data_IF_951132580185
#
_entry.id   IF_951132580185
#
_cell.length_a   1.000
_cell.length_b   1.000
_cell.length_c   1.000
_cell.angle_alpha   90.00
_cell.angle_beta   90.00
_cell.angle_gamma   90.00
#
_symmetry.space_group_name_H-M   'P 1'
#
loop_
_entity.id
_entity.type
_entity.pdbx_description
1 polymer ?
#
# COMPACT_ATOMS: atom_id res chain seq x y z
N UNK A 1 -39.47 -51.90 -49.21
CA UNK A 1 -38.32 -51.96 -48.70
C UNK A 1 -37.90 -50.60 -48.94
N UNK A 2 -38.21 -49.82 -47.57
CA UNK A 2 -37.65 -48.34 -47.83
C UNK A 2 -36.84 -48.16 -46.46
N UNK A 3 -35.51 -47.88 -46.81
CA UNK A 3 -35.06 -47.86 -45.98
C UNK A 3 -34.58 -46.64 -44.97
N UNK A 4 -35.01 -46.52 -44.24
CA UNK A 4 -34.68 -44.65 -43.32
C UNK A 4 -33.22 -45.02 -42.76
N UNK A 5 -33.03 -43.73 -43.30
CA UNK A 5 -31.25 -43.45 -42.70
C UNK A 5 -31.72 -42.51 -41.69
N UNK A 6 -30.75 -42.89 -40.13
CA UNK A 6 -31.15 -41.74 -39.41
C UNK A 6 -29.94 -41.28 -39.50
N UNK A 7 -30.49 -39.95 -39.10
CA UNK A 7 -29.19 -38.78 -39.04
C UNK A 7 -29.24 -38.44 -37.45
N UNK A 8 -27.87 -38.70 -36.96
CA UNK A 8 -27.64 -38.53 -35.51
C UNK A 8 -26.91 -37.19 -35.61
N UNK A 9 -27.44 -36.71 -35.22
CA UNK A 9 -26.50 -35.15 -35.25
C UNK A 9 -25.68 -35.01 -33.79
N UNK A 10 -24.66 -34.63 -34.30
CA UNK A 10 -23.46 -34.57 -32.58
C UNK A 10 -23.47 -32.77 -32.64
N UNK A 11 -23.64 -32.58 -31.22
CA UNK A 11 -23.77 -31.54 -30.67
C UNK A 11 -22.29 -30.91 -30.31
N UNK A 12 -21.61 -30.66 -30.94
CA UNK A 12 -20.24 -30.47 -30.07
C UNK A 12 -20.52 -28.51 -29.17
N UNK A 13 -20.52 -28.95 -27.94
CA UNK A 13 -20.61 -27.95 -27.12
C UNK A 13 -19.51 -27.41 -26.81
N UNK A 14 -19.17 -26.50 -27.70
CA UNK A 14 -17.63 -25.76 -27.20
C UNK A 14 -17.96 -25.08 -25.87
N UNK A 15 -16.89 -25.72 -24.70
CA UNK A 15 -16.91 -24.81 -23.77
C UNK A 15 -15.73 -23.73 -23.99
N UNK A 16 -15.95 -22.70 -23.82
CA UNK A 16 -15.28 -21.49 -23.91
C UNK A 16 -14.76 -21.46 -22.61
N UNK A 17 -13.79 -21.88 -21.92
CA UNK A 17 -13.40 -21.49 -21.15
C UNK A 17 -13.02 -19.88 -20.94
N UNK A 18 -13.71 -19.12 -19.97
CA UNK A 18 -13.35 -18.02 -20.10
C UNK A 18 -12.01 -17.45 -18.70
N UNK A 19 -10.62 -18.21 -19.58
CA UNK A 19 -9.69 -17.87 -18.47
C UNK A 19 -9.48 -16.52 -18.15
N UNK A 20 -9.41 -16.32 -16.77
CA UNK A 20 -9.26 -14.56 -16.43
C UNK A 20 -8.06 -14.44 -17.16
N UNK A 21 -7.70 -13.48 -18.30
CA UNK A 21 -6.38 -13.14 -18.81
C UNK A 21 -5.52 -12.19 -18.13
N UNK A 22 -4.40 -12.70 -17.25
CA UNK A 22 -3.71 -11.66 -16.72
C UNK A 22 -3.21 -10.92 -18.00
N UNK A 23 -3.01 -9.75 -18.10
CA UNK A 23 -2.11 -9.24 -18.88
C UNK A 23 -1.06 -8.88 -18.04
N UNK A 24 -0.04 -10.01 -18.61
CA UNK A 24 1.43 -10.20 -18.13
C UNK A 24 2.59 -9.49 -18.42
N UNK A 25 2.18 -8.67 -19.31
CA UNK A 25 3.58 -7.76 -20.14
C UNK A 25 3.83 -6.88 -19.30
N UNK A 26 4.74 -6.73 -18.07
CA UNK A 26 5.39 -5.32 -17.72
C UNK A 26 5.94 -4.80 -19.02
N UNK A 27 6.07 -3.51 -18.87
CA UNK A 27 6.72 -2.36 -19.79
C UNK A 27 8.00 -2.18 -19.11
N UNK A 28 8.58 -2.31 -18.31
CA UNK A 28 9.60 -1.87 -16.99
C UNK A 28 9.59 -2.86 -15.54
N UNK A 29 10.63 -3.30 -15.80
CA UNK A 29 10.92 -4.10 -14.52
C UNK A 29 12.78 -3.14 -13.69
N UNK A 30 12.71 -3.19 -12.51
CA UNK A 30 13.45 -2.64 -11.74
C UNK A 30 13.85 -4.21 -10.29
N UNK A 31 15.07 -4.55 -10.67
CA UNK A 31 15.29 -5.68 -9.81
C UNK A 31 16.57 -5.01 -8.65
N UNK A 32 16.08 -4.63 -7.42
CA UNK A 32 16.59 -3.35 -6.79
C UNK A 32 17.24 -4.35 -5.26
N UNK A 33 16.65 -5.66 -5.09
CA UNK A 33 17.06 -6.67 -3.61
C UNK A 33 16.50 -7.78 -4.42
N UNK A 34 17.56 -8.81 -4.69
CA UNK A 34 17.19 -9.86 -5.35
C UNK A 34 16.90 -10.79 -4.12
N UNK A 35 17.53 -10.90 -3.06
CA UNK A 35 17.19 -11.62 -1.80
C UNK A 35 15.86 -11.20 -1.08
N UNK A 36 15.30 -10.09 -1.41
CA UNK A 36 13.77 -9.76 -0.93
C UNK A 36 13.81 -8.76 -0.01
N UNK A 37 12.90 -7.99 0.27
CA UNK A 37 12.65 -6.57 1.31
C UNK A 37 12.00 -7.20 2.27
N UNK A 38 12.14 -6.45 3.30
CA UNK A 38 10.57 -6.71 5.12
C UNK A 38 9.59 -5.39 4.44
N UNK A 39 9.99 -4.23 3.76
CA UNK A 39 8.98 -3.41 3.71
C UNK A 39 9.35 -2.22 2.02
N UNK A 40 8.90 -1.57 1.63
CA UNK A 40 8.72 -0.97 0.48
C UNK A 40 8.03 -0.18 0.20
N UNK A 41 8.06 1.12 -0.23
CA UNK A 41 7.42 2.52 -0.55
C UNK A 41 7.52 2.80 -1.80
N UNK A 42 7.00 3.49 -2.33
CA UNK A 42 6.92 4.08 -3.81
C UNK A 42 6.80 5.95 -3.17
N UNK A 43 7.54 7.09 -4.14
CA UNK A 43 6.52 8.01 -4.16
C UNK A 43 5.83 7.69 -4.72
N UNK A 44 4.82 8.73 -4.86
CA UNK A 44 3.70 9.18 -5.29
C UNK A 44 3.75 9.32 -6.37
N UNK A 45 4.37 9.86 -7.64
CA UNK A 45 4.88 9.77 -8.76
C UNK A 45 5.89 8.35 -9.52
N UNK A 46 5.64 7.72 -8.29
CA UNK A 46 6.59 6.25 -9.08
C UNK A 46 7.77 6.37 -9.29
N UNK A 47 8.56 7.93 -8.92
CA UNK A 47 10.07 8.14 -9.53
C UNK A 47 11.08 7.19 -8.85
N UNK A 48 10.76 7.38 -7.09
CA UNK A 48 11.49 6.94 -6.18
C UNK A 48 10.87 6.24 -5.53
N UNK A 49 11.74 4.48 -5.03
CA UNK A 49 11.80 3.96 -4.11
C UNK A 49 12.46 3.90 -3.03
N UNK A 50 11.90 3.37 -2.02
CA UNK A 50 12.62 3.67 -0.78
C UNK A 50 12.00 1.91 -0.05
N UNK A 51 13.29 1.25 0.51
CA UNK A 51 13.11 -0.43 1.02
C UNK A 51 13.93 -0.49 2.16
N UNK A 52 13.63 -1.26 2.79
CA UNK A 52 14.92 -1.94 3.74
C UNK A 52 15.05 -3.60 3.47
N UNK A 53 16.02 -3.87 3.64
CA UNK A 53 17.04 -5.44 3.56
C UNK A 53 17.35 -5.82 4.68
N UNK A 54 16.71 -6.84 4.97
CA UNK A 54 17.36 -7.51 6.43
C UNK A 54 18.86 -8.10 6.46
N UNK A 55 19.66 -7.71 6.97
CA UNK A 55 20.42 -8.76 7.58
C UNK A 55 19.92 -10.29 7.35
N UNK A 56 20.71 -11.33 6.25
CA UNK A 56 20.65 -12.70 6.76
C UNK A 56 19.68 -13.04 6.01
N UNK A 57 19.23 -12.27 5.06
CA UNK A 57 17.89 -12.74 4.12
C UNK A 57 19.07 -13.94 2.87
N UNK A 58 18.92 -15.03 2.83
CA UNK A 58 20.13 -15.68 1.70
C UNK A 58 19.95 -15.76 0.71
N UNK A 59 21.13 -14.67 0.09
CA UNK A 59 21.27 -14.79 -1.03
C UNK A 59 22.49 -16.12 -1.65
N UNK A 60 22.12 -17.08 -1.84
CA UNK A 60 22.71 -17.82 -2.66
C UNK A 60 22.89 -17.26 -3.94
N UNK A 61 24.55 -17.26 -4.29
CA UNK A 61 25.14 -17.51 -5.11
C UNK A 61 24.32 -15.78 -6.20
N UNK A 62 24.81 -14.75 -5.69
CA UNK A 62 24.29 -13.57 -6.69
C UNK A 62 25.90 -12.45 -6.07
N UNK A 63 26.61 -12.29 -6.72
CA UNK A 63 28.19 -10.85 -7.03
C UNK A 63 27.26 -9.75 -6.55
N UNK A 64 26.29 -9.31 -6.30
CA UNK A 64 26.04 -8.38 -5.71
C UNK A 64 24.64 -8.25 -4.76
N UNK A 65 25.81 -8.10 -3.49
CA UNK A 65 25.00 -8.24 -1.84
C UNK A 65 24.71 -6.92 -1.68
N UNK A 66 24.09 -6.55 -1.58
CA UNK A 66 22.94 -4.91 -1.47
C UNK A 66 23.12 -5.32 0.66
N UNK A 67 23.99 -4.64 0.93
CA UNK A 67 23.95 -4.26 2.17
C UNK A 67 22.76 -4.00 3.10
N UNK A 68 22.36 -4.64 4.24
CA UNK A 68 21.46 -4.81 5.13
C UNK A 68 21.16 -3.26 5.78
N UNK A 69 20.14 -2.48 5.76
CA UNK A 69 19.91 -1.35 5.77
C UNK A 69 18.51 -0.28 4.89
N UNK A 70 18.27 0.62 4.61
CA UNK A 70 17.31 1.79 4.36
C UNK A 70 18.26 1.77 2.85
N UNK A 71 17.40 1.60 1.75
CA UNK A 71 17.64 2.12 0.40
C UNK A 71 17.22 3.02 -0.29
N UNK A 72 17.63 3.98 -0.87
CA UNK A 72 16.95 5.24 -1.55
C UNK A 72 17.07 5.12 -2.73
N UNK A 73 16.31 5.18 -3.91
CA UNK A 73 16.14 4.44 -5.29
C UNK A 73 15.99 5.23 -6.29
N UNK A 74 16.50 5.84 -7.80
CA UNK A 74 15.77 6.89 -8.44
C UNK A 74 15.69 5.55 -9.50
N UNK A 75 14.00 5.39 -9.72
CA UNK A 75 13.42 4.46 -10.96
C UNK A 75 13.75 4.80 -12.07
N UNK A 76 13.67 6.16 -12.27
CA UNK A 76 13.78 7.00 -13.68
C UNK A 76 15.28 6.48 -14.36
N UNK A 77 15.84 6.92 -13.49
CA UNK A 77 17.32 6.54 -13.73
C UNK A 77 18.20 5.32 -13.28
N UNK A 78 17.38 4.35 -12.70
CA UNK A 78 17.81 2.95 -12.04
C UNK A 78 18.99 2.81 -11.49
N UNK A 79 19.02 3.96 -10.33
CA UNK A 79 20.08 3.77 -9.86
C UNK A 79 19.95 4.08 -8.11
N UNK A 80 20.92 3.73 -6.82
CA UNK A 80 20.31 4.43 -5.72
C UNK A 80 21.29 5.57 -5.59
N UNK A 81 20.20 6.02 -4.99
CA UNK A 81 21.02 7.88 -4.47
C UNK A 81 21.59 8.00 -3.42
N UNK A 82 21.03 7.17 -2.24
CA UNK A 82 21.24 7.24 -0.71
C UNK A 82 21.18 5.47 -0.19
N UNK A 83 22.03 5.27 0.38
CA UNK A 83 22.41 4.34 1.45
C UNK A 83 21.70 4.87 3.18
N UNK A 84 20.94 4.37 3.86
CA UNK A 84 21.20 5.13 4.86
C UNK A 84 21.36 3.54 5.70
N UNK A 85 22.71 3.21 6.37
CA UNK A 85 23.23 2.36 6.69
C UNK A 85 22.40 1.70 7.62
N UNK A 86 22.48 0.72 8.47
CA UNK A 86 21.94 -0.08 9.67
C UNK A 86 21.83 0.54 10.86
N UNK A 87 21.82 2.20 10.75
CA UNK A 87 22.30 2.83 11.72
C UNK A 87 21.48 2.77 12.99
N UNK A 88 22.12 1.98 14.14
CA UNK A 88 21.82 2.28 15.65
C UNK A 88 19.90 1.93 15.94
N UNK A 89 19.11 1.05 15.03
CA UNK A 89 18.27 0.46 15.02
C UNK A 89 18.36 -0.92 15.34
N UNK A 90 18.81 -1.14 17.19
CA UNK A 90 18.83 -2.56 17.75
C UNK A 90 17.93 -3.71 17.11
N UNK A 91 19.07 -4.44 16.46
CA UNK A 91 17.96 -5.65 15.69
C UNK A 91 16.31 -5.64 15.08
N UNK A 92 16.10 -4.33 15.21
CA UNK A 92 14.78 -4.18 14.46
C UNK A 92 14.50 -4.09 13.04
N UNK A 93 13.93 -5.01 12.74
CA UNK A 93 13.39 -4.93 11.23
C UNK A 93 12.34 -3.62 11.01
N UNK A 94 12.10 -3.41 10.32
CA UNK A 94 11.77 -2.00 9.52
C UNK A 94 10.62 -2.80 8.86
N UNK A 95 9.63 -2.49 9.37
CA UNK A 95 7.95 -3.07 8.91
C UNK A 95 7.26 -2.36 8.15
N UNK A 96 7.19 -0.72 8.29
CA UNK A 96 6.49 0.04 8.02
C UNK A 96 7.04 1.28 7.02
N UNK A 97 7.11 1.78 5.63
CA UNK A 97 7.68 2.75 5.46
C UNK A 97 6.47 3.47 4.21
N UNK A 98 6.75 4.91 4.62
CA UNK A 98 6.30 5.83 4.01
C UNK A 98 6.45 6.93 3.16
N UNK A 99 6.25 7.26 2.23
CA UNK A 99 7.07 8.27 1.43
C UNK A 99 6.04 9.75 1.63
N UNK A 100 6.00 11.01 1.67
CA UNK A 100 5.38 12.03 1.74
C UNK A 100 5.13 11.97 0.48
N UNK A 101 3.96 13.14 0.14
CA UNK A 101 3.40 13.13 -0.65
C UNK A 101 4.35 14.07 -2.13
N UNK A 102 4.91 14.72 -1.64
CA UNK A 102 5.91 15.84 -2.14
C UNK A 102 7.59 15.38 -2.56
N UNK A 103 7.28 13.85 -1.97
CA UNK A 103 8.68 12.47 -1.91
C UNK A 103 10.13 13.55 -1.34
N UNK A 104 9.75 14.54 -0.36
CA UNK A 104 10.96 15.08 0.36
C UNK A 104 11.20 14.34 1.45
N UNK A 105 10.34 14.00 2.02
CA UNK A 105 10.21 13.19 3.31
C UNK A 105 10.33 11.59 3.40
N UNK A 106 10.62 10.89 4.02
CA UNK A 106 10.21 9.25 4.83
C UNK A 106 9.90 9.30 5.89
N UNK A 107 9.28 7.87 6.21
CA UNK A 107 8.65 7.24 7.82
C UNK A 107 9.42 6.22 7.87
N UNK A 108 9.73 5.79 8.47
CA UNK A 108 10.09 4.61 8.69
C UNK A 108 9.81 3.85 10.37
N UNK A 109 9.33 2.58 10.26
CA UNK A 109 8.76 2.43 11.53
C UNK A 109 9.14 0.57 12.07
N UNK A 110 9.33 0.07 12.79
CA UNK A 110 9.15 -1.10 13.74
C UNK A 110 8.45 -1.17 14.44
N UNK A 111 8.26 -2.14 15.22
CA UNK A 111 7.19 -2.56 16.38
C UNK A 111 7.07 -1.19 17.30
N UNK A 112 8.04 -0.45 17.46
CA UNK A 112 8.13 0.32 18.87
C UNK A 112 8.91 1.69 18.50
N UNK A 113 9.58 1.94 17.34
CA UNK A 113 10.27 2.90 17.06
C UNK A 113 10.15 3.50 15.63
N UNK A 114 10.35 4.63 15.90
CA UNK A 114 9.81 5.44 14.15
C UNK A 114 10.84 6.29 13.66
N UNK A 115 11.45 6.45 12.54
CA UNK A 115 12.28 7.40 11.92
C UNK A 115 11.56 8.25 11.29
N UNK A 116 12.07 9.57 10.69
CA UNK A 116 11.50 10.47 9.58
C UNK A 116 13.27 10.60 9.48
N UNK A 117 13.36 10.95 8.15
CA UNK A 117 13.89 11.11 7.31
C UNK A 117 14.18 12.49 5.70
N UNK A 118 14.71 13.35 5.81
CA UNK A 118 14.68 14.23 4.34
C UNK A 118 15.76 13.37 3.46
N UNK A 119 14.75 12.68 2.72
CA UNK A 119 15.21 12.04 0.97
C UNK A 119 16.05 12.96 0.35
N UNK A 120 15.80 14.53 0.62
CA UNK A 120 16.55 15.33 -0.52
C UNK A 120 17.88 15.51 0.07
N UNK A 121 18.10 15.79 1.66
CA UNK A 121 19.32 15.65 2.07
C UNK A 121 20.21 14.93 2.21
N UNK A 122 19.27 13.27 2.06
CA UNK A 122 20.20 12.05 2.77
C UNK A 122 20.01 11.81 3.79
N UNK A 123 19.68 12.51 4.92
CA UNK A 123 20.12 12.48 6.44
C UNK A 123 18.66 11.81 7.30
N UNK A 124 19.27 11.40 8.56
CA UNK A 124 17.95 11.72 9.47
C UNK A 124 17.46 12.67 10.30
N UNK A 125 16.26 12.95 10.03
CA UNK A 125 15.61 14.32 11.16
C UNK A 125 15.85 13.81 12.43
N UNK A 126 15.80 12.51 12.95
CA UNK A 126 15.49 11.25 13.77
C UNK A 126 14.54 10.88 14.37
N UNK A 127 14.50 10.09 15.48
CA UNK A 127 14.19 8.72 15.85
C UNK A 127 13.25 8.63 17.37
N UNK A 128 12.69 8.02 17.31
CA UNK A 128 11.05 7.97 18.58
C UNK A 128 11.05 7.06 18.88
N UNK A 129 10.87 7.00 20.30
CA UNK A 129 10.34 5.51 20.99
C UNK A 129 8.46 5.67 20.90
N UNK A 130 8.30 4.86 20.97
CA UNK A 130 6.32 4.79 21.06
C UNK A 130 6.80 3.45 22.43
N UNK A 131 6.55 3.79 23.75
CA UNK A 131 5.69 2.80 25.11
C UNK A 131 4.68 2.32 24.70
N UNK A 132 3.46 2.96 24.33
CA UNK A 132 1.68 2.70 24.05
C UNK A 132 1.21 1.29 23.69
N UNK A 133 2.22 1.07 22.89
CA UNK A 133 2.21 -0.32 21.78
C UNK A 133 2.32 -0.58 20.79
N UNK A 134 2.59 -1.38 20.46
CA UNK A 134 3.46 -2.23 18.69
C UNK A 134 2.31 -0.95 17.84
N UNK A 135 3.18 -0.29 17.09
CA UNK A 135 2.95 0.03 15.73
C UNK A 135 2.71 -0.62 14.82
N UNK A 136 1.31 -0.47 13.71
CA UNK A 136 0.82 -1.33 12.63
C UNK A 136 0.81 -0.74 11.67
N UNK A 137 0.51 0.62 11.73
CA UNK A 137 0.93 1.57 10.30
C UNK A 137 1.44 3.03 10.90
N UNK A 138 2.14 3.58 9.59
CA UNK A 138 2.20 5.35 9.66
C UNK A 138 2.45 5.82 8.50
N UNK A 139 2.24 7.05 8.49
CA UNK A 139 1.69 7.58 7.81
C UNK A 139 2.46 9.89 7.95
N UNK A 140 3.27 9.90 6.95
CA UNK A 140 3.67 11.39 7.27
C UNK A 140 3.16 12.37 6.61
N UNK A 141 2.85 14.07 6.75
CA UNK A 141 2.82 14.97 6.11
C UNK A 141 3.57 15.44 4.78
N UNK A 142 3.37 16.44 3.86
CA UNK A 142 4.28 16.73 2.95
C UNK A 142 5.34 16.93 3.77
N UNK A 143 5.38 18.17 4.50
CA UNK A 143 6.66 18.92 5.64
C UNK A 143 7.44 17.89 5.77
N UNK A 144 7.35 16.80 6.65
CA UNK A 144 8.01 15.59 7.26
C UNK A 144 7.46 16.08 8.69
N UNK A 145 7.00 16.78 9.09
CA UNK A 145 6.84 17.20 10.39
C UNK A 145 5.49 17.06 11.28
N UNK A 146 4.33 16.72 10.91
CA UNK A 146 3.40 15.62 11.10
C UNK A 146 3.35 14.35 10.40
N UNK A 147 3.49 13.38 11.86
CA UNK A 147 3.35 12.00 11.68
C UNK A 147 1.94 11.44 12.37
N UNK A 148 1.19 10.16 11.98
CA UNK A 148 0.67 9.54 12.49
C UNK A 148 0.64 8.10 12.63
N UNK A 149 0.62 7.56 13.73
CA UNK A 149 1.02 6.50 14.12
C UNK A 149 -0.53 5.71 14.45
N UNK A 150 -0.65 4.45 13.86
CA UNK A 150 -1.86 3.33 14.17
C UNK A 150 -1.56 2.36 15.49
N UNK A 151 -1.92 2.14 16.33
CA UNK A 151 -1.40 1.34 17.53
C UNK A 151 -1.92 0.06 17.43
N UNK A 152 -1.33 -0.90 18.29
CA UNK A 152 -1.98 -2.09 18.79
C UNK A 152 -3.11 -2.56 19.54
N UNK A 153 -3.09 -1.40 20.41
CA UNK A 153 -4.00 -1.02 21.38
C UNK A 153 -5.08 -0.22 21.24
N UNK A 154 -5.39 0.27 19.78
CA UNK A 154 -6.77 1.24 19.75
C UNK A 154 -5.93 2.90 19.74
N UNK A 155 -5.45 2.88 19.73
CA UNK A 155 -4.94 4.10 19.75
C UNK A 155 -4.57 4.38 18.54
N UNK A 156 -4.66 5.70 17.67
CA UNK A 156 -4.13 6.64 16.48
C UNK A 156 -3.77 7.98 17.14
N UNK A 157 -2.32 7.69 17.04
CA UNK A 157 -1.46 8.85 17.61
C UNK A 157 -0.94 10.08 16.92
N UNK A 158 -1.43 11.16 16.79
CA UNK A 158 -0.76 12.19 15.72
C UNK A 158 0.23 13.08 16.06
N UNK A 159 1.30 13.41 16.37
CA UNK A 159 2.32 13.85 16.76
C UNK A 159 2.79 15.28 15.30
N UNK A 160 2.98 15.88 15.71
CA UNK A 160 3.76 17.57 15.61
C UNK A 160 5.03 17.37 16.24
N UNK A 161 6.28 17.14 15.25
CA UNK A 161 7.53 16.63 15.64
C UNK A 161 8.18 18.76 15.64
N UNK A 162 7.65 19.02 15.06
CA UNK A 162 8.24 21.09 15.07
C UNK A 162 7.84 21.56 16.52
N UNK A 163 6.60 20.67 17.14
CA UNK A 163 6.01 22.00 18.34
C UNK A 163 6.34 20.93 19.72
N UNK A 164 5.94 19.39 19.16
CA UNK A 164 6.28 18.61 20.38
C UNK A 164 4.91 17.79 20.70
N UNK A 165 3.60 18.51 20.16
CA UNK A 165 2.28 18.30 19.90
C UNK A 165 1.94 16.82 19.92
N UNK A 166 1.43 16.11 20.86
CA UNK A 166 0.72 14.94 20.62
C UNK A 166 -0.75 14.47 21.19
N UNK A 167 -1.25 14.50 20.42
CA UNK A 167 -2.85 14.32 20.55
C UNK A 167 -3.18 12.86 19.89
N UNK A 168 -3.85 12.13 21.00
CA UNK A 168 -4.55 10.70 21.19
C UNK A 168 -5.71 10.57 20.51
N UNK A 169 -5.59 9.55 19.21
CA UNK A 169 -7.43 9.26 19.20
C UNK A 169 -7.53 8.58 19.74
N UNK A 170 -8.68 8.07 20.51
CA UNK A 170 -8.75 7.16 21.49
C UNK A 170 -10.71 6.65 21.15
N UNK A 171 -11.20 6.87 19.73
CA UNK A 171 -12.50 6.32 19.09
C UNK A 171 -12.10 4.78 18.94
N UNK A 172 -11.11 3.72 18.81
CA UNK A 172 -11.10 2.96 18.04
C UNK A 172 -10.81 1.51 20.14
N UNK A 173 -11.85 0.90 19.35
CA UNK A 173 -12.06 0.30 20.61
C UNK A 173 -10.77 -1.16 20.27
N UNK A 174 -10.59 -1.31 19.34
CA UNK A 174 -9.03 -2.28 19.26
C UNK A 174 -8.51 -1.69 18.57
N UNK A 175 -7.47 -3.08 17.94
CA UNK A 175 -6.25 -2.54 16.60
C UNK A 175 -6.42 -1.91 15.83
N UNK A 176 -5.96 -0.77 15.14
CA UNK A 176 -5.58 0.04 14.69
C UNK A 176 -4.95 -0.65 13.58
N UNK A 177 -5.37 -0.78 12.36
CA UNK A 177 -4.50 -1.79 11.70
C UNK A 177 -4.17 -1.25 9.81
N UNK A 178 -4.94 0.38 9.91
CA UNK A 178 -4.33 1.18 8.82
C UNK A 178 -4.42 2.33 9.20
N UNK A 179 -3.47 3.64 8.59
CA UNK A 179 -4.01 5.50 8.75
C UNK A 179 -3.55 6.00 7.75
N UNK A 180 -3.88 6.87 7.48
CA UNK A 180 -3.54 8.21 6.37
C UNK A 180 -3.83 9.26 6.64
N UNK A 181 -2.66 10.15 6.43
CA UNK A 181 -2.19 11.84 7.05
C UNK A 181 -2.65 12.17 5.41
N UNK A 182 -3.73 13.36 5.44
CA UNK A 182 -3.52 14.48 4.49
C UNK A 182 -2.65 15.26 3.88
N UNK A 183 -1.91 15.64 3.14
CA UNK A 183 -0.86 16.02 2.86
C UNK A 183 -0.36 17.33 3.50
N UNK A 184 -1.70 18.25 4.10
CA UNK A 184 -1.01 19.09 4.75
C UNK A 184 -1.63 18.76 6.44
N UNK A 185 -1.64 17.66 6.95
CA UNK A 185 -1.12 17.28 8.16
C UNK A 185 -2.91 17.45 8.60
N UNK A 186 -3.86 18.29 7.93
CA UNK A 186 -5.18 18.38 9.36
C UNK A 186 -5.56 17.52 9.29
N UNK A 187 -6.32 16.53 8.46
CA UNK A 187 -7.15 15.48 8.61
C UNK A 187 -6.59 14.00 8.39
N UNK A 188 -7.21 12.97 9.19
CA UNK A 188 -6.46 11.81 9.38
C UNK A 188 -7.94 10.89 9.70
N UNK A 189 -7.48 9.85 8.48
CA UNK A 189 -8.47 8.27 8.30
C UNK A 189 -7.80 7.31 8.90
N UNK A 190 -8.31 6.47 10.13
CA UNK A 190 -7.84 5.41 10.94
C UNK A 190 -9.24 4.35 10.78
N UNK A 191 -8.45 3.17 10.44
CA UNK A 191 -8.89 2.02 10.61
C UNK A 191 -8.50 1.14 11.10
N UNK A 192 -9.54 0.17 12.06
CA UNK A 192 -9.09 -0.62 13.30
C UNK A 192 -9.97 -2.28 13.06
N UNK A 193 -9.31 -3.22 13.58
CA UNK A 193 -10.75 -4.29 13.79
C UNK A 193 -12.14 -4.04 14.67
N UNK A 194 -12.46 -3.27 15.16
CA UNK A 194 -13.50 -2.57 15.97
C UNK A 194 -14.28 -2.78 14.76
N UNK A 195 -13.92 -2.69 13.77
CA UNK A 195 -15.08 -2.62 12.28
C UNK A 195 -15.36 -1.41 12.09
N UNK A 196 -14.47 -0.25 12.70
CA UNK A 196 -14.90 0.96 12.12
C UNK A 196 -13.44 1.36 11.19
N UNK A 197 -14.35 2.78 10.52
CA UNK A 197 -13.02 3.55 10.22
C UNK A 197 -13.54 4.92 10.41
N UNK A 198 -12.15 5.81 11.03
CA UNK A 198 -13.04 7.56 11.01
C UNK A 198 -12.25 8.17 10.45
N UNK A 199 -12.69 9.26 10.17
CA UNK A 199 -11.72 10.60 9.57
C UNK A 199 -12.18 11.74 10.51
N UNK A 200 -11.25 11.95 10.96
CA UNK A 200 -10.83 13.20 12.38
C UNK A 200 -9.88 14.23 11.89
N UNK A 201 -9.79 15.32 12.22
CA UNK A 201 -9.96 16.58 12.49
C UNK A 201 -8.04 16.07 13.11
N UNK A 202 -6.88 16.11 12.79
CA UNK A 202 -5.54 16.42 13.65
C UNK A 202 -5.66 17.57 14.86
N UNK A 203 -6.39 18.84 14.51
CA UNK A 203 -5.91 19.77 15.46
C UNK A 203 -6.67 19.24 16.88
N UNK A 204 -8.00 18.96 16.53
CA UNK A 204 -9.34 18.80 17.70
C UNK A 204 -9.50 17.63 18.01
N UNK A 205 -8.78 16.48 17.42
CA UNK A 205 -9.77 15.24 17.65
C UNK A 205 -10.87 15.29 17.03
N UNK A 206 -11.61 16.03 16.60
CA UNK A 206 -13.26 15.74 16.54
C UNK A 206 -13.00 14.96 15.34
N UNK A 207 -14.44 13.75 15.36
CA UNK A 207 -14.28 13.06 14.64
C UNK A 207 -15.51 13.57 13.23
N UNK A 208 -15.39 13.89 11.73
CA UNK A 208 -15.81 14.31 10.87
C UNK A 208 -16.74 13.50 10.37
N UNK A 209 -16.42 12.19 10.07
CA UNK A 209 -16.91 11.04 9.32
C UNK A 209 -16.94 9.72 10.00
N UNK A 210 -18.01 8.78 10.31
CA UNK A 210 -17.64 7.58 10.65
C UNK A 210 -18.12 6.22 9.34
N UNK A 211 -17.04 5.19 8.86
CA UNK A 211 -17.56 4.24 8.39
C UNK A 211 -17.42 2.67 8.90
N UNK A 212 -18.67 2.67 9.01
CA UNK A 212 -19.11 1.27 9.50
C UNK A 212 -18.33 -0.16 8.53
N UNK A 213 -18.30 -1.20 8.70
CA UNK A 213 -17.95 -2.70 8.14
C UNK A 213 -18.26 -3.88 9.10
N UNK A 214 -19.16 -4.68 7.80
CA UNK A 214 -19.65 -5.87 8.51
C UNK A 214 -18.23 -6.64 9.34
N UNK A 215 -16.93 -6.53 9.21
CA UNK A 215 -16.10 -6.85 9.90
C UNK A 215 -14.84 -5.92 10.01
N UNK A 216 -13.48 -5.95 10.28
CA UNK A 216 -12.36 -5.26 11.20
C UNK A 216 -12.08 -4.56 9.85
N UNK A 217 -11.74 -3.43 9.50
CA UNK A 217 -11.00 -2.79 8.64
C UNK A 217 -9.62 -2.60 8.58
N UNK A 218 -9.05 -3.47 7.62
CA UNK A 218 -7.90 -3.99 7.21
C UNK A 218 -7.12 -3.02 6.13
N UNK A 219 -7.80 -2.44 5.39
CA UNK A 219 -7.04 -1.20 4.53
C UNK A 219 -7.67 -0.24 4.35
N UNK A 220 -7.45 1.36 4.79
CA UNK A 220 -7.66 2.29 4.31
C UNK A 220 -6.86 2.93 2.92
N UNK A 221 -7.27 3.92 2.35
CA UNK A 221 -6.45 5.00 1.38
C UNK A 221 -7.78 6.50 1.37
N UNK A 222 -6.42 7.46 1.99
CA UNK A 222 -7.05 8.66 1.85
C UNK A 222 -6.42 9.60 0.46
N UNK A 223 -7.87 10.23 -0.38
CA UNK A 223 -7.14 10.99 -1.67
C UNK A 223 -6.48 12.30 -1.31
N UNK A 224 -5.39 12.11 -1.99
CA UNK A 224 -4.88 13.96 -1.76
C UNK A 224 -5.21 14.63 -1.83
N UNK A 225 -6.53 15.34 -1.93
CA UNK A 225 -6.83 16.47 -2.30
C UNK A 225 -8.27 16.32 -1.02
N UNK A 226 -8.19 15.05 -0.43
CA UNK A 226 -9.18 14.80 0.49
C UNK A 226 -10.75 14.51 0.35
N UNK A 227 -10.80 14.02 -1.28
CA UNK A 227 -12.43 14.32 -1.36
C UNK A 227 -12.66 12.73 -1.29
N UNK A 228 -11.65 12.43 -1.31
CA UNK A 228 -12.03 10.41 -1.43
C UNK A 228 -11.55 9.97 -0.26
N UNK A 229 -12.10 8.77 -0.27
CA UNK A 229 -11.50 7.71 0.65
C UNK A 229 -11.99 6.73 0.46
N UNK A 230 -10.91 5.56 0.38
CA UNK A 230 -11.17 4.01 0.52
C UNK A 230 -10.99 3.32 2.06
N UNK A 231 -12.12 2.40 2.09
CA UNK A 231 -12.41 1.58 3.19
C UNK A 231 -12.43 0.31 2.83
N UNK A 232 -11.43 -0.97 3.12
CA UNK A 232 -11.86 -2.13 3.13
C UNK A 232 -11.62 -3.05 4.09
N UNK A 233 -12.77 -4.36 3.95
CA UNK A 233 -12.84 -5.22 5.42
C UNK A 233 -11.66 -6.18 5.24
N UNK A 234 -11.61 -7.14 5.83
CA UNK A 234 -10.60 -8.26 6.09
C UNK A 234 -12.01 -9.36 5.68
N UNK A 235 -13.12 -8.85 4.69
CA UNK A 235 -13.78 -9.89 3.87
C UNK A 235 -13.97 -9.68 2.24
N UNK A 236 -14.84 -9.16 2.81
CA UNK A 236 -15.35 -8.85 0.73
C UNK A 236 -15.84 -7.01 0.66
N UNK A 237 -16.22 -6.45 1.37
CA UNK A 237 -16.39 -4.99 1.59
C UNK A 237 -15.27 -4.23 1.62
N UNK A 238 -15.51 -3.29 0.15
CA UNK A 238 -14.47 -2.02 -0.33
C UNK A 238 -15.21 -0.84 -0.75
N UNK A 239 -15.69 -0.42 -0.36
CA UNK A 239 -16.06 0.91 -0.04
C UNK A 239 -15.59 1.97 -0.36
N UNK A 240 -16.24 3.33 -1.85
CA UNK A 240 -14.98 4.58 -1.72
C UNK A 240 -16.45 5.39 -1.05
N UNK A 241 -15.60 6.44 -0.62
CA UNK A 241 -16.59 7.37 0.16
C UNK A 241 -16.56 8.67 -0.19
N UNK A 242 -17.23 9.81 -0.02
CA UNK A 242 -17.39 11.23 -0.39
C UNK A 242 -16.66 11.62 1.24
N UNK A 243 -15.54 12.39 0.97
CA UNK A 243 -14.84 12.96 2.51
C UNK A 243 -16.14 14.29 2.91
N UNK A 244 -16.36 14.89 1.83
CA UNK A 244 -17.13 16.04 2.46
C UNK A 244 -18.55 15.55 2.98
N UNK A 245 -19.54 14.59 2.27
CA UNK A 245 -20.68 14.16 2.61
C UNK A 245 -20.74 13.12 3.61
N UNK A 246 -19.77 12.07 3.79
CA UNK A 246 -20.15 10.78 4.24
C UNK A 246 -20.59 9.95 3.81
N UNK A 247 -21.20 10.03 2.41
CA UNK A 247 -22.08 8.94 1.55
C UNK A 247 -21.10 7.98 1.05
N UNK A 248 -21.61 6.99 0.86
CA UNK A 248 -21.03 5.67 0.47
C UNK A 248 -21.41 6.17 -1.73
N UNK A 249 -19.98 6.50 -2.35
CA UNK A 249 -20.27 6.82 -3.74
C UNK A 249 -20.28 5.35 -4.41
N UNK A 250 -19.58 4.16 -3.98
CA UNK A 250 -19.35 3.02 -4.91
C UNK A 250 -19.00 2.10 -3.64
N UNK A 251 -19.30 0.46 -4.14
CA UNK A 251 -18.51 -0.72 -3.98
C UNK A 251 -17.70 -1.07 -4.49
N UNK A 252 -16.35 -1.56 -4.49
CA UNK A 252 -15.13 -2.47 -5.46
C UNK A 252 -16.00 -3.83 -5.77
N UNK A 253 -16.21 -3.60 -7.41
CA UNK A 253 -16.63 -4.89 -7.56
C UNK A 253 -15.77 -6.06 -7.68
N UNK A 254 -15.76 -6.63 -6.42
CA UNK A 254 -14.48 -7.82 -6.26
C UNK A 254 -15.68 -9.01 -6.50
N UNK A 255 -14.87 -10.21 -7.61
CA UNK A 255 -15.27 -11.66 -6.96
C UNK A 255 -14.82 -12.79 -6.24
N UNK A 256 -14.18 -12.19 -5.44
CA UNK A 256 -13.40 -13.33 -4.82
C UNK A 256 -13.61 -12.95 -3.71
N UNK A 257 -13.80 -14.16 -3.12
CA UNK A 257 -13.87 -14.67 -1.65
C UNK A 257 -12.71 -13.63 -0.68
N UNK A 258 -12.38 -13.22 0.33
CA UNK A 258 -11.58 -12.69 0.88
C UNK A 258 -10.38 -11.88 0.11
N UNK A 259 -10.42 -10.76 -0.85
CA UNK A 259 -9.62 -9.79 -1.11
C UNK A 259 -9.15 -8.68 -0.12
N UNK A 260 -7.87 -9.65 0.55
CA UNK A 260 -7.44 -8.27 1.28
C UNK A 260 -6.61 -7.34 0.40
N UNK A 261 -6.40 -6.08 0.91
CA UNK A 261 -5.48 -5.54 0.10
C UNK A 261 -4.35 -5.06 1.38
N UNK A 262 -3.27 -5.48 0.41
CA UNK A 262 -1.76 -4.73 1.41
C UNK A 262 -1.83 -3.37 1.26
N UNK A 263 -1.90 -3.06 0.14
CA UNK A 263 -1.76 -1.47 -0.32
C UNK A 263 -2.56 -0.99 -1.14
N UNK A 264 -3.17 0.58 -1.38
CA UNK A 264 -4.26 0.88 -1.94
C UNK A 264 -3.79 2.43 -2.25
N UNK A 265 -3.90 2.69 -3.12
CA UNK A 265 -3.59 4.70 -3.70
C UNK A 265 -4.48 5.27 -4.68
N UNK A 266 -5.45 6.14 -4.43
CA UNK A 266 -5.66 6.90 -5.73
C UNK A 266 -4.66 7.51 -6.61
N UNK A 267 -5.30 7.53 -7.64
CA UNK A 267 -4.55 8.93 -9.11
C UNK A 267 -4.56 10.16 -8.53
N UNK A 268 -3.55 11.26 -8.63
CA UNK A 268 -3.43 11.94 -8.28
C UNK A 268 -5.15 13.17 -8.73
N UNK A 269 -5.60 12.91 -9.67
CA UNK A 269 -6.87 13.07 -9.94
C UNK A 269 -7.99 12.53 -9.58
N UNK A 270 -7.90 11.70 -8.70
CA UNK A 270 -9.12 10.80 -8.21
C UNK A 270 -9.84 10.08 -8.60
N UNK A 271 -9.04 9.70 -10.53
CA UNK A 271 -10.17 9.01 -11.52
C UNK A 271 -9.72 7.50 -11.40
N UNK A 272 -9.07 7.20 -10.92
CA UNK A 272 -8.45 5.82 -10.57
C UNK A 272 -8.05 5.44 -8.76
N UNK A 273 -8.48 4.44 -8.75
CA UNK A 273 -7.74 3.73 -7.48
C UNK A 273 -6.84 2.48 -7.87
N UNK A 274 -5.41 2.65 -7.57
CA UNK A 274 -4.78 1.15 -7.42
C UNK A 274 -4.75 0.33 -5.97
N UNK A 275 -5.12 -0.76 -6.23
CA UNK A 275 -4.51 -2.10 -5.09
C UNK A 275 -3.62 -2.76 -5.43
N UNK A 276 -2.65 -3.40 -4.21
CA UNK A 276 -2.13 -4.72 -4.32
C UNK A 276 -2.41 -5.38 -3.24
N UNK A 277 -2.08 -6.71 -3.66
CA UNK A 277 -2.69 -7.66 -2.88
C UNK A 277 -1.46 -8.55 -1.73
N UNK A 278 -1.44 -9.23 -1.12
CA UNK A 278 -0.61 -10.15 -0.35
C UNK A 278 -0.17 -11.54 -1.40
N UNK A 279 -1.04 -11.35 -2.18
CA UNK A 279 -1.26 -12.79 -3.22
C UNK A 279 -0.73 -11.92 -4.47
N UNK A 280 0.26 -11.27 -4.56
CA UNK A 280 1.19 -10.40 -5.69
C UNK A 280 0.00 -9.87 -6.89
N UNK A 281 -1.37 -9.67 -6.91
CA UNK A 281 -2.33 -9.16 -7.35
C UNK A 281 -2.75 -7.65 -7.05
N UNK A 282 -2.31 -7.02 -8.51
CA UNK A 282 -2.58 -5.53 -9.10
C UNK A 282 -3.70 -5.43 -9.68
N UNK A 283 -4.42 -4.36 -8.99
CA UNK A 283 -5.60 -3.98 -9.87
C UNK A 283 -5.88 -2.81 -10.12
N UNK A 284 -6.22 -1.77 -10.77
CA UNK A 284 -6.81 -0.67 -11.41
C UNK A 284 -8.48 -0.44 -11.49
N UNK A 285 -8.83 0.58 -10.96
CA UNK A 285 -10.48 0.63 -10.53
C UNK A 285 -10.47 1.78 -10.70
N UNK A 286 -11.97 1.99 -11.67
CA UNK A 286 -12.38 3.53 -11.81
C UNK A 286 -13.15 3.75 -10.36
N UNK A 287 -13.03 4.93 -9.64
CA UNK A 287 -13.18 5.51 -8.47
C UNK A 287 -14.69 5.88 -8.39
N UNK A 288 -15.17 5.94 -9.30
CA UNK A 288 -16.89 6.20 -9.19
C UNK A 288 -17.35 5.34 -9.71
N UNK A 289 -17.54 4.33 -10.38
CA UNK A 289 -18.22 3.20 -10.77
C UNK A 289 -17.60 1.69 -9.84
N UNK A 290 -16.71 1.99 -9.15
CA UNK A 290 -16.25 0.70 -8.54
C UNK A 290 -15.80 -0.57 -9.39
N UNK A 291 -15.79 0.17 -10.57
CA UNK A 291 -15.76 -1.40 -11.88
C UNK A 291 -14.22 -1.14 -11.98
N UNK A 292 -13.47 -2.89 -12.00
CA UNK A 292 -12.14 -3.15 -12.24
C UNK A 292 -11.90 -2.81 -13.61
N UNK A 293 -11.18 -2.12 -13.86
CA UNK A 293 -10.25 -2.15 -15.37
C UNK A 293 -9.29 -2.76 -15.59
N UNK A 294 -8.25 -2.53 -15.33
CA UNK A 294 -7.23 -3.94 -15.18
C UNK A 294 -7.06 -4.65 -14.04
N UNK A 295 -5.76 -5.58 -14.65
CA UNK A 295 -5.32 -6.67 -13.47
C UNK A 295 -4.13 -7.08 -13.95
N UNK A 296 -2.88 -6.90 -13.21
CA UNK A 296 -1.96 -7.66 -13.16
C UNK A 296 -1.66 -8.35 -12.03
N UNK A 297 -0.24 -9.43 -12.54
CA UNK A 297 0.51 -10.56 -11.08
C UNK A 297 1.86 -10.03 -11.22
N UNK A 298 1.94 -9.08 -9.93
CA UNK A 298 3.63 -9.10 -9.95
C UNK A 298 4.60 -10.72 -9.44
N UNK A 299 5.43 -10.17 -10.18
CA UNK A 299 6.19 -11.84 -10.51
C UNK A 299 7.35 -12.14 -9.02
N UNK A 300 6.99 -13.30 -8.70
CA UNK A 300 7.60 -13.50 -7.24
C UNK A 300 9.70 -13.86 -7.35
N UNK A 301 9.47 -14.26 -5.90
CA UNK A 301 11.48 -14.49 -6.44
C UNK A 301 11.35 -15.62 -7.23
N UNK A 302 12.64 -15.95 -7.55
CA UNK A 302 13.03 -17.00 -8.62
C UNK A 302 13.05 -18.12 -7.39
N UNK A 303 12.07 -19.19 -7.21
CA UNK A 303 11.95 -20.38 -6.37
C UNK A 303 11.52 -19.90 -5.41
N UNK A 304 10.74 -18.88 -4.94
CA UNK A 304 9.93 -18.53 -4.10
C UNK A 304 8.77 -19.52 -3.36
N UNK A 305 8.19 -19.79 -2.67
CA UNK A 305 7.57 -20.94 -1.65
C UNK A 305 6.84 -20.07 -0.65
N UNK A 306 5.14 -19.74 -0.89
CA UNK A 306 4.83 -20.16 -2.30
C UNK A 306 5.32 -18.70 -3.76
N UNK A 307 4.86 -19.28 -4.43
CA UNK A 307 5.19 -18.32 -5.69
C UNK A 307 4.24 -17.22 -5.51
N UNK A 308 4.44 -15.93 -4.87
CA UNK A 308 4.12 -14.91 -4.47
C UNK A 308 4.85 -14.01 -3.84
N UNK A 309 4.15 -12.58 -4.41
CA UNK A 309 5.10 -11.73 -3.91
C UNK A 309 4.52 -10.94 -3.47
N UNK A 310 4.17 -10.78 -1.99
CA UNK A 310 3.06 -9.09 -1.46
C UNK A 310 3.54 -8.34 -1.79
N UNK A 311 2.69 -7.65 -2.55
CA UNK A 311 2.84 -5.97 -3.14
C UNK A 311 2.65 -4.73 -1.70
N UNK A 312 3.79 -4.54 -1.41
CA UNK A 312 4.11 -3.31 -0.30
C UNK A 312 3.47 -2.26 -0.15
N UNK A 313 3.73 -1.76 -1.80
CA UNK A 313 3.25 -0.36 -2.18
C UNK A 313 2.80 -0.23 -3.83
N UNK A 314 1.70 0.63 -4.18
CA UNK A 314 1.41 0.73 -5.59
C UNK A 314 1.57 1.94 -5.99
N UNK A 315 1.74 2.57 -7.18
CA UNK A 315 1.63 3.96 -7.45
C UNK A 315 1.23 4.38 -9.03
N UNK A 316 0.27 5.36 -9.06
CA UNK A 316 0.55 5.48 -10.98
C UNK A 316 1.43 6.47 -11.15
N UNK A 317 2.37 6.30 -12.30
CA UNK A 317 3.34 7.53 -12.83
C UNK A 317 3.26 8.49 -13.57
N UNK A 318 3.68 9.32 -14.18
CA UNK A 318 3.84 9.89 -14.71
C UNK A 318 3.03 10.19 -16.68
N UNK A 319 3.67 8.67 -16.88
CA UNK A 319 3.48 8.07 -17.78
C UNK A 319 2.26 7.38 -18.07
N UNK A 320 1.20 7.84 -16.86
CA UNK A 320 0.07 6.61 -16.84
C UNK A 320 0.31 5.50 -16.55
N UNK A 321 1.33 5.05 -16.05
CA UNK A 321 1.69 3.31 -15.65
C UNK A 321 1.17 3.41 -14.45
N UNK A 322 0.96 1.77 -13.99
CA UNK A 322 0.64 1.20 -12.93
C UNK A 322 2.23 1.19 -12.15
N UNK A 323 2.46 1.06 -11.24
CA UNK A 323 3.62 0.65 -10.53
C UNK A 323 3.45 0.04 -9.10
N UNK A 324 4.50 -1.31 -9.43
CA UNK A 324 3.86 -1.91 -7.89
C UNK A 324 5.37 -2.34 -6.87
N UNK A 325 5.52 -2.45 -6.50
CA UNK A 325 6.41 -2.52 -5.28
C UNK A 325 6.70 -3.74 -3.87
N UNK A 326 6.92 -4.38 -4.20
CA UNK A 326 7.14 -6.14 -3.77
C UNK A 326 8.18 -6.65 -2.56
N UNK A 327 7.71 -7.16 -1.64
CA UNK A 327 8.60 -8.18 -1.01
C UNK A 327 9.25 -9.16 -1.83
N UNK A 328 9.59 -9.46 -2.93
CA UNK A 328 10.40 -9.68 -4.06
C UNK A 328 11.55 -8.53 -4.11
N UNK A 329 11.38 -7.77 -3.77
CA UNK A 329 12.73 -6.32 -3.91
C UNK A 329 12.83 -5.80 -5.65
N UNK A 330 11.40 -6.12 -6.03
CA UNK A 330 11.31 -5.81 -7.40
C UNK A 330 10.35 -4.66 -7.43
N UNK A 331 10.36 -3.71 -8.10
CA UNK A 331 9.53 -3.20 -8.95
C UNK A 331 8.89 -2.96 -9.89
N UNK A 332 7.66 -3.21 -11.21
CA UNK A 332 7.23 -3.29 -11.98
C UNK A 332 6.42 -1.95 -12.15
N UNK A 333 6.30 -1.94 -13.54
CA UNK A 333 5.39 -1.26 -14.05
C UNK A 333 4.46 -1.99 -15.20
N UNK A 334 3.32 -1.58 -15.63
CA UNK A 334 1.97 -1.80 -16.11
C UNK A 334 1.92 -0.45 -17.40
N UNK A 335 1.50 -0.80 -18.38
CA UNK A 335 0.53 0.35 -18.93
C UNK A 335 -1.24 0.10 -18.25
N UNK A 336 -1.62 1.48 -18.36
CA UNK A 336 -3.22 1.48 -18.31
C UNK A 336 -3.66 1.28 -20.10
N UNK A 337 -4.38 0.48 -20.37
CA UNK A 337 -5.02 0.16 -21.11
C UNK A 337 -6.02 1.28 -21.84
#
# INVERSE_FOLDING_TARGET
>A
MRVISQYTAIFFITLTLVGCFFNNSDVQRWEMATQGTTSFALSRDARFGLFFVKEGSNAANTNSEIKSGLHFWDLVDNKELTYFGAQDQHDSTVSHITISDNSRFAITATQTNFAVWDLGMGISEGLWSISDGIIRDVDIASNGQQVLLGLSNGKAIYIDLATGRRLEFLAHREKVNSVALSANGKFALSGGNDHFAYFWDTQTGQILQTFEHEKRVSRIALQRDGKYALTADGGNEAFIWNLKTGDKITELSTFARQQVFSSARFSDDGQYLVTGSPAGTVMLWNTLSGKKQEQWRAEPLKDARPPTAVVYDVAIDKKQRVVSATSAGIAQAWLIE
#
